data_IF_290357059338
#
_entry.id   IF_290357059338
#
_cell.length_a   1.000
_cell.length_b   1.000
_cell.length_c   1.000
_cell.angle_alpha   90.00
_cell.angle_beta   90.00
_cell.angle_gamma   90.00
#
_symmetry.space_group_name_H-M   'P 1'
#
loop_
_entity.id
_entity.type
_entity.pdbx_description
1 polymer ?
#
# COMPACT_ATOMS: atom_id res chain seq x y z
N UNK A 1 17.73 -77.44 10.13
CA UNK A 1 16.45 -76.45 10.48
C UNK A 1 17.10 -75.22 10.25
N UNK A 2 16.28 -74.31 9.39
CA UNK A 2 16.91 -73.09 9.21
C UNK A 2 15.74 -72.32 9.17
N UNK A 3 15.91 -71.40 10.21
CA UNK A 3 14.90 -70.73 10.47
C UNK A 3 14.85 -69.19 9.38
N UNK A 4 13.81 -68.84 8.81
CA UNK A 4 13.82 -66.97 7.90
C UNK A 4 13.71 -66.48 9.20
N UNK A 5 14.64 -65.61 8.79
CA UNK A 5 14.48 -63.98 9.17
C UNK A 5 13.44 -63.19 8.21
N UNK A 6 12.42 -62.67 9.40
CA UNK A 6 11.62 -61.47 8.41
C UNK A 6 11.83 -60.16 8.65
N UNK A 7 11.99 -59.44 7.56
CA UNK A 7 12.80 -57.99 7.20
C UNK A 7 11.37 -57.33 8.14
N UNK A 8 11.33 -56.52 8.80
CA UNK A 8 10.33 -55.21 8.93
C UNK A 8 10.27 -54.59 7.97
N UNK A 9 9.29 -54.41 6.95
CA UNK A 9 8.44 -53.21 6.16
C UNK A 9 8.64 -52.02 6.72
N UNK A 10 9.54 -50.97 5.91
CA UNK A 10 9.55 -50.00 6.15
C UNK A 10 8.40 -49.05 5.60
N UNK A 11 7.35 -48.71 5.98
CA UNK A 11 6.51 -48.25 5.81
C UNK A 11 6.43 -46.42 5.60
N UNK A 12 7.29 -46.57 4.52
CA UNK A 12 7.37 -44.91 4.49
C UNK A 12 6.23 -43.83 4.69
N UNK A 13 5.75 -43.36 5.63
CA UNK A 13 4.40 -42.35 5.87
C UNK A 13 4.68 -41.25 4.98
N UNK A 14 4.00 -41.06 3.99
CA UNK A 14 4.21 -39.73 3.54
C UNK A 14 3.18 -38.86 4.07
N UNK A 15 4.22 -38.44 5.43
CA UNK A 15 3.46 -36.98 5.72
C UNK A 15 3.16 -35.91 4.69
N UNK A 16 1.96 -35.45 4.62
CA UNK A 16 1.31 -34.27 3.40
C UNK A 16 1.75 -33.70 4.69
N UNK A 17 2.59 -32.73 4.44
CA UNK A 17 2.29 -31.35 5.54
C UNK A 17 1.26 -30.14 3.91
N UNK A 18 -0.19 -30.70 4.83
CA UNK A 18 -0.96 -29.70 4.63
C UNK A 18 -0.32 -28.41 4.91
N UNK A 19 -0.37 -27.57 3.98
CA UNK A 19 0.28 -26.01 4.44
C UNK A 19 -1.21 -25.59 4.98
N UNK A 20 -1.32 -26.01 6.02
CA UNK A 20 -2.61 -25.04 6.59
C UNK A 20 -2.51 -23.24 5.82
N UNK A 21 -3.64 -23.32 5.58
CA UNK A 21 -3.82 -21.67 4.42
C UNK A 21 -3.47 -20.65 5.28
N UNK A 22 -2.07 -20.01 5.23
CA UNK A 22 -1.98 -19.28 6.32
C UNK A 22 -3.20 -17.63 6.29
N UNK A 23 -3.35 -18.01 7.98
CA UNK A 23 -4.36 -17.20 8.36
C UNK A 23 -3.04 -15.61 8.38
N UNK A 24 -3.19 -14.76 6.95
CA UNK A 24 -2.36 -13.74 6.78
C UNK A 24 -2.93 -13.09 8.48
N UNK A 25 -2.57 -13.11 9.45
CA UNK A 25 -2.51 -12.46 10.63
C UNK A 25 -1.74 -11.01 10.63
N UNK A 26 -2.31 -9.91 11.10
CA UNK A 26 -1.41 -8.75 11.38
C UNK A 26 -0.60 -8.42 11.60
N UNK A 27 0.15 -9.46 12.08
CA UNK A 27 1.34 -9.42 12.51
C UNK A 27 2.80 -10.09 11.57
N UNK A 28 2.44 -10.45 10.25
CA UNK A 28 3.10 -10.91 9.58
C UNK A 28 3.65 -10.06 9.36
N UNK A 29 5.27 -10.10 8.97
CA UNK A 29 6.29 -9.26 8.27
C UNK A 29 5.60 -8.14 7.11
N UNK A 30 6.16 -6.89 6.92
CA UNK A 30 5.97 -6.20 5.30
C UNK A 30 6.42 -7.26 4.14
N UNK A 31 5.57 -7.83 3.27
CA UNK A 31 5.84 -8.46 2.11
C UNK A 31 5.15 -8.08 0.89
N UNK A 32 5.47 -8.45 -0.30
CA UNK A 32 4.77 -8.57 -1.63
C UNK A 32 3.91 -9.44 -1.24
N UNK A 33 2.47 -8.78 -1.87
CA UNK A 33 1.04 -9.88 -1.58
C UNK A 33 0.62 -9.94 0.00
N UNK A 34 1.12 -9.32 1.02
CA UNK A 34 1.18 -9.70 2.60
C UNK A 34 -0.68 -8.88 2.30
N UNK A 35 -1.25 -10.12 3.18
CA UNK A 35 -2.87 -9.73 3.56
C UNK A 35 -2.67 -8.83 4.76
N UNK A 36 -3.38 -7.89 5.03
CA UNK A 36 -3.54 -6.88 6.20
C UNK A 36 -5.18 -6.18 6.24
N UNK A 37 -5.57 -6.96 5.60
CA UNK A 37 -6.99 -6.66 5.28
C UNK A 37 -7.57 -6.30 6.96
N UNK A 38 -8.07 -5.21 7.01
CA UNK A 38 -8.67 -4.57 8.70
C UNK A 38 -7.35 -4.65 9.75
N UNK A 39 -6.03 -4.38 9.23
CA UNK A 39 -5.26 -4.51 10.23
C UNK A 39 -4.99 -3.35 10.96
N UNK A 40 -4.66 -3.19 11.71
CA UNK A 40 -4.31 -1.94 12.35
C UNK A 40 -2.20 -1.65 12.24
N UNK A 41 -2.11 -1.18 11.74
CA UNK A 41 -1.17 -0.81 11.34
C UNK A 41 -0.51 0.84 11.86
N UNK A 42 -1.27 1.59 12.73
CA UNK A 42 -1.08 2.40 13.03
C UNK A 42 0.23 2.70 14.06
N UNK A 43 0.76 3.95 13.43
CA UNK A 43 2.54 4.29 14.07
C UNK A 43 3.19 3.75 13.68
N UNK A 44 2.88 2.33 12.52
CA UNK A 44 3.73 1.07 12.28
C UNK A 44 5.80 2.42 11.87
N UNK A 45 6.68 1.32 11.66
CA UNK A 45 7.80 1.66 11.19
C UNK A 45 7.91 0.88 10.20
N UNK A 46 7.40 1.27 8.82
CA UNK A 46 7.78 0.69 7.67
C UNK A 46 9.22 1.32 6.72
N UNK A 47 9.70 2.29 6.67
CA UNK A 47 10.47 2.55 5.17
C UNK A 47 10.99 1.42 4.57
N UNK A 48 11.44 1.98 3.27
CA UNK A 48 11.08 1.15 2.12
C UNK A 48 10.60 -0.42 2.23
N UNK A 49 9.60 -0.37 2.72
CA UNK A 49 8.93 -1.57 2.85
C UNK A 49 8.19 -2.04 1.74
N UNK A 50 8.34 -3.33 1.49
CA UNK A 50 7.65 -3.55 0.29
C UNK A 50 6.58 -4.11 0.59
N UNK A 51 5.44 -3.92 0.36
CA UNK A 51 3.72 -3.88 -0.04
C UNK A 51 3.47 -4.11 -1.25
N UNK A 52 4.16 -4.39 -1.98
CA UNK A 52 3.74 -4.70 -3.63
C UNK A 52 2.91 -5.69 -4.06
N UNK A 53 1.46 -5.52 -4.06
CA UNK A 53 0.28 -6.00 -4.33
C UNK A 53 -0.39 -6.75 -3.11
N UNK A 54 -0.01 -6.13 -2.19
CA UNK A 54 -0.50 -6.24 -0.91
C UNK A 54 -1.72 -5.82 -0.57
N UNK A 55 -2.47 -6.80 0.33
CA UNK A 55 -4.23 -6.51 0.54
C UNK A 55 -4.18 -5.82 1.66
N UNK A 56 -4.76 -4.68 1.19
CA UNK A 56 -4.82 -3.11 2.82
C UNK A 56 -6.01 -2.87 2.81
N UNK A 57 -6.80 -3.56 2.61
CA UNK A 57 -8.57 -3.06 2.38
C UNK A 57 -8.64 -2.59 4.11
N UNK A 58 -9.23 -1.68 4.10
CA UNK A 58 -9.83 -1.29 5.67
C UNK A 58 -8.80 -1.38 6.57
N UNK A 59 -7.46 -1.83 6.67
CA UNK A 59 -6.48 -1.57 6.78
C UNK A 59 -6.30 -0.10 7.65
N UNK A 60 -5.92 0.18 8.97
CA UNK A 60 -5.21 1.53 9.16
C UNK A 60 -3.42 1.55 9.37
N UNK A 61 -3.06 2.97 8.84
CA UNK A 61 -1.33 3.08 8.52
C UNK A 61 -1.62 4.24 8.79
N UNK A 62 -2.48 5.03 10.16
CA UNK A 62 -2.86 6.28 10.86
C UNK A 62 -0.94 6.68 11.72
N UNK A 63 -0.52 8.04 11.28
CA UNK A 63 1.14 8.15 11.57
C UNK A 63 2.15 7.36 11.18
N UNK A 64 1.79 6.15 10.55
CA UNK A 64 2.81 4.85 10.03
C UNK A 64 3.97 5.81 9.14
N UNK A 65 5.35 5.29 9.48
CA UNK A 65 6.31 6.12 8.81
C UNK A 65 6.38 5.03 7.56
N UNK A 66 5.97 5.31 6.60
CA UNK A 66 6.05 4.37 5.27
C UNK A 66 6.83 5.46 3.96
N UNK A 67 7.94 6.19 4.43
CA UNK A 67 9.14 6.71 3.80
C UNK A 67 9.32 5.69 2.63
N UNK A 68 9.31 6.11 1.42
CA UNK A 68 9.65 5.08 0.63
C UNK A 68 9.59 3.64 0.39
N UNK A 69 8.40 3.51 1.14
CA UNK A 69 8.02 2.05 0.66
C UNK A 69 6.95 2.11 -0.76
N UNK A 70 7.48 0.57 -1.03
CA UNK A 70 6.58 0.07 -2.32
C UNK A 70 5.25 -0.01 -2.14
N UNK A 71 4.11 0.59 -2.72
CA UNK A 71 2.76 0.05 -2.56
C UNK A 71 2.22 -0.26 -3.91
N UNK A 72 3.12 -0.74 -4.65
CA UNK A 72 3.07 -0.88 -6.14
C UNK A 72 1.96 -2.07 -6.74
N UNK A 73 0.68 -1.15 -7.41
CA UNK A 73 -0.67 -2.79 -7.27
C UNK A 73 -0.94 -3.39 -6.26
N UNK A 74 -1.02 -1.87 -4.76
CA UNK A 74 -1.74 -2.67 -4.02
C UNK A 74 -3.36 -2.40 -3.86
N UNK A 75 -3.92 -3.22 -3.24
CA UNK A 75 -5.37 -3.24 -3.21
C UNK A 75 -5.53 -2.24 -2.07
N UNK A 76 -5.94 -1.06 -1.76
CA UNK A 76 -5.67 -0.73 -0.35
C UNK A 76 -6.94 0.54 -0.22
N UNK A 77 -8.44 -0.28 -0.55
CA UNK A 77 -9.47 0.10 -0.43
C UNK A 77 -9.92 0.86 0.71
N UNK A 78 -10.63 2.00 0.91
CA UNK A 78 -10.90 2.53 2.17
C UNK A 78 -10.21 1.89 3.29
N UNK A 79 -8.90 2.09 3.17
CA UNK A 79 -7.40 1.91 3.93
C UNK A 79 -7.50 3.54 4.47
N UNK A 80 -6.71 3.72 5.77
CA UNK A 80 -6.50 4.95 6.54
C UNK A 80 -4.67 5.30 6.45
N UNK A 81 -4.76 6.13 6.20
CA UNK A 81 -3.35 7.00 5.87
C UNK A 81 -3.10 8.15 6.50
N UNK A 82 -3.97 8.49 7.58
CA UNK A 82 -4.02 9.69 7.95
C UNK A 82 -3.00 9.92 9.42
N UNK A 83 -2.50 11.47 8.32
CA UNK A 83 -1.28 11.80 8.84
C UNK A 83 0.58 10.82 8.63
N UNK A 84 -0.07 9.80 7.74
CA UNK A 84 1.23 8.73 7.20
C UNK A 84 2.31 10.00 7.09
N UNK A 85 3.63 9.14 6.68
CA UNK A 85 4.65 9.26 6.25
C UNK A 85 4.48 8.67 4.99
N UNK A 86 4.31 9.00 3.59
CA UNK A 86 4.68 8.10 2.81
C UNK A 86 5.58 8.89 1.58
N UNK A 87 6.39 10.12 2.01
CA UNK A 87 7.37 10.81 1.29
C UNK A 87 8.12 9.74 0.63
N UNK A 88 8.45 10.30 -0.92
CA UNK A 88 8.94 9.49 -1.93
C UNK A 88 8.12 8.01 -2.00
N UNK A 89 7.25 7.39 -1.59
CA UNK A 89 6.85 6.52 -1.61
C UNK A 89 6.34 5.68 -2.93
N UNK A 90 5.75 4.55 -3.60
CA UNK A 90 5.85 4.39 -4.98
C UNK A 90 4.54 3.70 -4.49
N UNK A 91 3.00 4.34 -4.89
CA UNK A 91 1.67 4.12 -5.40
C UNK A 91 1.67 4.20 -6.58
N UNK A 92 2.14 3.41 -7.43
CA UNK A 92 1.86 3.18 -9.06
C UNK A 92 1.17 2.23 -8.75
N UNK A 93 -0.12 2.47 -9.56
CA UNK A 93 -1.26 1.90 -9.96
C UNK A 93 -2.04 1.15 -8.57
N UNK A 94 -1.63 1.81 -7.84
CA UNK A 94 -2.57 1.26 -6.03
C UNK A 94 -3.77 1.83 -6.55
N UNK A 95 -4.69 0.72 -5.56
CA UNK A 95 -6.08 0.98 -5.80
C UNK A 95 -6.40 1.67 -4.47
N UNK A 96 -6.47 2.84 -4.04
CA UNK A 96 -6.82 3.94 -2.92
C UNK A 96 -8.05 4.20 -2.92
N UNK A 97 -9.01 3.55 -3.67
CA UNK A 97 -10.12 4.04 -3.50
C UNK A 97 -11.21 4.72 -2.44
N UNK A 98 -11.34 5.77 -2.19
CA UNK A 98 -12.52 6.09 -1.23
C UNK A 98 -11.29 5.88 0.20
N UNK A 99 -9.70 5.47 0.19
CA UNK A 99 -9.02 5.37 1.22
C UNK A 99 -9.02 7.52 1.77
N UNK A 100 -8.58 7.30 3.08
CA UNK A 100 -8.13 8.56 3.73
C UNK A 100 -6.72 8.78 4.12
N UNK A 101 -6.28 9.77 3.06
CA UNK A 101 -5.28 10.44 3.04
C UNK A 101 -5.05 11.80 3.83
N UNK A 102 -5.74 12.23 4.57
CA UNK A 102 -6.18 13.30 5.38
C UNK A 102 -4.83 13.61 5.77
N UNK A 103 -4.01 14.90 5.44
CA UNK A 103 -2.80 15.37 6.57
C UNK A 103 -1.52 14.29 5.86
N UNK A 104 -2.12 13.42 4.95
CA UNK A 104 -0.95 12.46 4.25
C UNK A 104 0.09 13.37 4.02
N UNK A 105 1.99 13.17 4.53
CA UNK A 105 2.85 13.33 3.45
C UNK A 105 2.89 12.55 2.24
N UNK A 106 2.70 13.16 1.13
CA UNK A 106 2.49 12.33 -0.20
C UNK A 106 4.18 13.11 -0.76
N UNK A 107 4.82 14.26 -0.24
CA UNK A 107 5.92 14.48 -1.46
C UNK A 107 6.83 13.60 -1.85
N UNK A 108 6.82 13.95 -2.71
CA UNK A 108 7.88 13.12 -4.38
C UNK A 108 7.13 11.83 -4.43
N UNK A 109 5.85 11.16 -3.88
CA UNK A 109 5.74 10.24 -4.26
C UNK A 109 4.92 9.80 -5.73
N UNK A 110 4.91 8.37 -5.77
CA UNK A 110 4.83 8.01 -6.76
C UNK A 110 3.33 7.71 -7.26
N UNK A 111 2.28 8.40 -7.83
CA UNK A 111 1.10 7.82 -7.75
C UNK A 111 0.44 7.58 -9.54
N UNK A 112 1.14 7.36 -10.58
CA UNK A 112 1.21 7.20 -11.73
C UNK A 112 -0.04 6.33 -12.10
N UNK A 113 -1.00 6.45 -12.54
CA UNK A 113 -2.12 5.47 -12.72
C UNK A 113 -2.69 5.08 -11.43
N UNK A 114 -2.67 5.51 -10.38
CA UNK A 114 -3.65 5.12 -9.25
C UNK A 114 -4.63 6.02 -9.16
N UNK A 115 -5.58 4.48 -8.83
CA UNK A 115 -7.10 5.00 -8.64
C UNK A 115 -7.56 5.27 -7.34
N UNK A 116 -7.74 7.11 -6.91
CA UNK A 116 -7.70 7.32 -5.64
C UNK A 116 -9.17 8.43 -5.69
N UNK A 117 -10.03 7.18 -6.52
CA UNK A 117 -11.47 8.05 -6.77
C UNK A 117 -12.24 7.78 -5.17
N UNK A 118 -12.76 9.18 -5.20
CA UNK A 118 -13.70 9.94 -3.70
C UNK A 118 -12.82 9.55 -2.56
N UNK A 119 -11.38 9.13 -2.82
CA UNK A 119 -10.28 9.46 -1.92
C UNK A 119 -10.51 10.88 -0.92
N UNK A 120 -10.01 10.57 -0.09
CA UNK A 120 -9.72 12.28 0.86
C UNK A 120 -8.38 12.58 1.35
N UNK A 121 -7.77 13.65 0.62
CA UNK A 121 -6.32 13.74 0.52
C UNK A 121 -6.85 15.31 0.92
N UNK A 122 -7.57 15.29 1.97
CA UNK A 122 -7.68 17.28 2.77
C UNK A 122 -6.51 17.49 3.08
N UNK A 123 -6.13 18.31 3.10
CA UNK A 123 -4.85 19.04 3.53
C UNK A 123 -3.51 17.93 3.62
N UNK A 124 -3.36 17.26 2.26
CA UNK A 124 -1.93 16.11 2.25
C UNK A 124 -1.41 17.48 1.46
N UNK A 125 -0.36 16.67 1.63
CA UNK A 125 1.70 17.31 1.16
C UNK A 125 1.82 16.69 -0.02
N UNK A 126 1.07 16.71 -1.34
CA UNK A 126 1.44 16.38 -2.87
C UNK A 126 2.62 16.92 -3.81
N UNK A 127 3.08 17.99 -2.83
CA UNK A 127 4.80 18.50 -3.40
C UNK A 127 5.37 17.91 -3.73
N UNK A 128 5.78 18.15 -5.48
CA UNK A 128 6.41 17.30 -6.43
C UNK A 128 5.96 15.85 -6.57
N UNK A 129 4.90 15.26 -5.81
CA UNK A 129 4.46 13.75 -6.29
C UNK A 129 4.05 14.25 -8.00
N UNK A 130 4.42 13.44 -8.50
CA UNK A 130 3.69 12.53 -9.49
C UNK A 130 2.54 11.81 -9.95
N UNK A 131 1.09 12.86 -10.53
CA UNK A 131 -0.29 11.68 -10.51
C UNK A 131 -0.63 11.38 -11.89
N UNK A 132 0.79 11.15 -12.99
CA UNK A 132 0.25 10.85 -14.30
C UNK A 132 -0.44 9.91 -14.15
N UNK A 133 -1.62 10.02 -15.04
CA UNK A 133 -2.95 8.74 -15.18
C UNK A 133 -3.35 8.81 -14.04
N UNK A 134 -2.88 9.21 -12.87
CA UNK A 134 -4.11 8.85 -11.79
C UNK A 134 -5.73 9.45 -12.03
N UNK A 135 -6.82 8.86 -11.56
CA UNK A 135 -8.10 8.74 -11.72
C UNK A 135 -8.26 9.48 -10.19
N UNK A 136 -8.66 11.24 -10.00
CA UNK A 136 -9.04 11.95 -9.16
C UNK A 136 -10.50 12.63 -8.84
N UNK A 137 -11.44 11.26 -9.66
CA UNK A 137 -12.64 11.78 -10.05
C UNK A 137 -13.13 11.33 -8.34
N UNK A 138 -14.19 12.28 -8.18
CA UNK A 138 -14.88 12.42 -6.85
C UNK A 138 -13.78 12.92 -5.61
N UNK A 139 -12.45 12.84 -5.85
CA UNK A 139 -11.49 13.26 -4.88
C UNK A 139 -11.59 14.32 -3.82
N UNK A 140 -11.02 14.50 -2.51
CA UNK A 140 -11.20 15.70 -2.09
C UNK A 140 -9.46 15.89 -2.02
N UNK A 141 -9.65 17.11 -2.44
CA UNK A 141 -8.33 18.14 -2.48
C UNK A 141 -8.51 19.27 -1.85
N UNK A 142 -9.22 19.59 -0.89
CA UNK A 142 -9.09 20.92 -0.58
C UNK A 142 -8.48 21.10 1.14
N UNK A 143 -7.43 21.84 0.12
CA UNK A 143 -6.17 22.66 0.94
C UNK A 143 -4.82 21.56 0.86
N UNK A 144 -5.15 20.91 -0.36
CA UNK A 144 -4.14 20.12 -0.50
C UNK A 144 -2.95 20.55 -1.46
N UNK A 145 -1.63 20.58 -1.00
CA UNK A 145 -0.45 21.52 -1.37
C UNK A 145 0.29 20.52 -2.65
N UNK A 146 0.21 21.53 -3.68
CA UNK A 146 0.44 20.77 -4.89
C UNK A 146 1.53 21.03 -5.70
N UNK A 147 2.58 22.40 -5.47
CA UNK A 147 3.33 22.91 -5.51
C UNK A 147 4.16 21.79 -6.08
N UNK A 148 4.39 21.53 -8.11
CA UNK A 148 5.33 21.24 -8.12
C UNK A 148 5.46 19.61 -8.39
N UNK A 149 3.80 19.43 -8.47
CA UNK A 149 3.35 18.39 -8.37
C UNK A 149 2.99 18.13 -10.33
N UNK A 150 3.86 16.84 -10.71
CA UNK A 150 2.98 16.50 -12.42
C UNK A 150 1.69 15.91 -11.96
N UNK A 151 0.34 16.66 -12.76
CA UNK A 151 -0.61 16.61 -12.61
C UNK A 151 -0.89 15.24 -13.90
N UNK A 152 -2.44 14.76 -13.87
CA UNK A 152 -3.03 13.38 -14.20
C UNK A 152 -2.93 13.75 -15.45
N UNK A 153 -2.53 14.37 -16.56
CA UNK A 153 -2.06 14.96 -17.61
C UNK A 153 -1.01 14.31 -18.09
N UNK A 154 0.16 14.28 -17.10
CA UNK A 154 1.14 13.78 -17.71
C UNK A 154 2.05 14.92 -18.07
N UNK A 155 1.33 15.93 -18.40
CA UNK A 155 2.46 17.20 -18.99
C UNK A 155 2.68 18.37 -18.29
N UNK A 156 1.36 18.73 -17.62
CA UNK A 156 1.50 19.75 -16.74
C UNK A 156 2.07 19.66 -15.46
N UNK A 157 2.59 20.68 -14.81
CA UNK A 157 3.30 20.63 -13.33
C UNK A 157 2.89 21.89 -12.68
N UNK A 158 2.10 21.60 -11.83
CA UNK A 158 1.77 22.43 -10.69
C UNK A 158 2.59 23.54 -10.39
N UNK A 159 2.23 24.95 -10.41
CA UNK A 159 2.91 25.72 -9.75
C UNK A 159 2.86 26.09 -8.34
N UNK A 160 4.30 26.92 -7.99
CA UNK A 160 4.49 26.62 -6.82
C UNK A 160 3.55 27.65 -5.68
N UNK A 161 2.57 27.30 -5.11
CA UNK A 161 1.56 27.68 -4.00
C UNK A 161 0.66 27.27 -4.75
N UNK A 162 -0.27 26.26 -5.87
CA UNK A 162 -1.01 25.59 -5.77
C UNK A 162 -1.22 24.68 -4.51
N UNK A 163 -2.78 25.13 -4.49
CA UNK A 163 -3.66 24.66 -3.33
C UNK A 163 -5.33 24.32 -3.92
N UNK A 164 -4.95 22.86 -3.39
CA UNK A 164 -6.55 22.46 -3.95
C UNK A 164 -6.93 22.06 -5.21
N UNK A 165 -6.03 22.40 -5.76
CA UNK A 165 -6.06 22.72 -7.57
C UNK A 165 -4.86 23.04 -8.03
N UNK A 166 -4.41 22.47 -9.44
CA UNK A 166 -3.49 22.52 -9.74
C UNK A 166 -3.60 23.71 -10.83
N UNK A 167 -2.85 24.65 -10.80
CA UNK A 167 -2.02 25.65 -11.24
C UNK A 167 -1.99 25.93 -11.99
#
# INVERSE_FOLDING_TARGET
MRTPTSLPSLVAGLVLLLAAPAFAGCTDPPAPGVVWRRCLQDAADLPGADLSRAQLRDASFQRAMMREAKLVDADAIEARFVSADLTGADLTRANLRQADLTRANLRRARLNGADLRRATLFRADLTEADLTGANLAGANLTGAMLGGARWTDGQRVCAAGSVGNCQ
#
